data_IF_859195171307
#
_entry.id   IF_859195171307
#
_cell.length_a   1.000
_cell.length_b   1.000
_cell.length_c   1.000
_cell.angle_alpha   90.00
_cell.angle_beta   90.00
_cell.angle_gamma   90.00
#
_symmetry.space_group_name_H-M   'P 1'
#
loop_
_entity.id
_entity.type
_entity.pdbx_description
1 polymer ?
#
# COMPACT_ATOMS: atom_id res chain seq x y z
N UNK A 1 18.78 22.34 13.94
CA UNK A 1 17.77 21.35 13.25
C UNK A 1 18.14 20.64 12.13
N UNK A 2 19.26 21.21 11.42
CA UNK A 2 20.18 20.77 10.61
C UNK A 2 20.69 19.31 10.88
N UNK A 3 20.18 18.25 9.85
CA UNK A 3 20.94 17.01 10.26
C UNK A 3 20.09 16.21 11.41
N UNK A 4 18.62 16.44 12.43
CA UNK A 4 18.10 15.17 12.83
C UNK A 4 17.03 14.10 11.50
N UNK A 5 17.03 13.45 12.03
CA UNK A 5 15.95 12.29 11.48
C UNK A 5 14.37 12.76 11.88
N UNK A 6 13.40 12.67 11.02
CA UNK A 6 12.17 13.53 10.59
C UNK A 6 11.66 13.16 12.22
N UNK A 7 11.55 11.83 12.68
CA UNK A 7 11.24 11.89 14.20
C UNK A 7 11.42 12.57 15.36
N UNK A 8 13.17 12.60 15.05
CA UNK A 8 13.56 13.76 16.17
C UNK A 8 13.67 15.16 15.69
N UNK A 9 13.09 15.52 14.47
CA UNK A 9 13.00 16.60 14.27
C UNK A 9 11.28 17.04 14.74
N UNK A 10 10.21 16.06 14.55
CA UNK A 10 8.96 16.49 15.03
C UNK A 10 9.27 16.20 16.90
N UNK A 11 9.89 15.93 17.27
CA UNK A 11 9.83 15.61 18.75
C UNK A 11 10.88 16.72 19.52
N UNK A 12 11.42 17.38 18.34
CA UNK A 12 12.43 18.78 18.49
C UNK A 12 11.22 19.67 18.88
N UNK A 13 10.30 20.16 17.29
CA UNK A 13 9.23 21.16 17.71
C UNK A 13 8.15 20.88 18.65
N UNK A 14 8.21 19.84 18.84
CA UNK A 14 6.95 19.68 20.13
C UNK A 14 7.47 20.01 21.19
N UNK A 15 8.88 20.15 21.73
CA UNK A 15 9.25 21.18 22.74
C UNK A 15 9.72 22.20 22.56
N UNK A 16 9.11 22.97 20.89
CA UNK A 16 9.54 24.44 21.36
C UNK A 16 8.75 25.20 22.21
N UNK A 17 8.66 25.15 23.55
CA UNK A 17 7.81 25.81 24.26
C UNK A 17 7.44 27.81 23.70
N UNK A 18 6.16 27.97 24.02
CA UNK A 18 6.22 29.29 24.12
C UNK A 18 7.68 30.14 24.85
N UNK A 19 8.35 30.96 24.10
CA UNK A 19 9.42 31.83 24.16
C UNK A 19 8.66 33.12 24.48
N UNK A 20 8.76 33.74 26.08
CA UNK A 20 7.82 34.80 26.57
C UNK A 20 9.08 35.69 26.61
N UNK A 21 9.15 36.68 25.19
CA UNK A 21 10.06 38.26 24.88
C UNK A 21 9.24 38.77 23.92
N UNK A 22 9.22 40.23 24.82
CA UNK A 22 8.36 41.05 24.27
C UNK A 22 9.01 42.27 23.20
N UNK A 23 8.94 41.64 21.96
CA UNK A 23 9.54 42.49 20.72
C UNK A 23 8.75 42.26 19.35
N UNK A 24 8.61 42.85 18.40
CA UNK A 24 8.23 42.95 17.15
C UNK A 24 8.41 42.07 16.35
N UNK A 25 10.13 41.91 16.02
CA UNK A 25 10.54 40.67 15.74
C UNK A 25 10.47 39.05 16.20
N UNK A 26 10.06 39.28 17.89
CA UNK A 26 10.02 37.95 18.12
C UNK A 26 8.70 37.87 18.02
N UNK A 27 7.94 38.00 17.48
CA UNK A 27 6.41 37.67 17.33
C UNK A 27 6.40 36.85 16.26
N UNK A 28 7.21 37.13 14.72
CA UNK A 28 7.07 36.15 14.07
C UNK A 28 7.59 35.07 13.89
N UNK A 29 8.76 34.88 14.85
CA UNK A 29 9.49 33.66 15.57
C UNK A 29 8.67 33.29 16.59
N UNK A 30 7.89 33.74 17.28
CA UNK A 30 6.86 32.82 18.24
C UNK A 30 6.08 32.08 17.45
N UNK A 31 5.08 32.91 16.85
CA UNK A 31 3.69 32.42 16.18
C UNK A 31 4.90 31.11 14.90
N UNK A 32 5.84 31.34 14.78
CA UNK A 32 6.50 30.20 13.65
C UNK A 32 7.07 29.18 14.73
N UNK A 33 7.34 29.13 15.70
CA UNK A 33 7.17 28.24 16.95
C UNK A 33 6.21 27.73 17.80
N UNK A 34 4.76 28.73 17.65
CA UNK A 34 3.77 27.64 18.14
C UNK A 34 3.59 26.95 17.16
N UNK A 35 3.17 27.21 15.47
CA UNK A 35 2.52 26.58 14.60
C UNK A 35 3.49 24.89 15.03
N UNK A 36 5.21 25.59 14.25
CA UNK A 36 6.27 24.13 14.23
C UNK A 36 5.57 23.15 15.59
N UNK A 37 5.24 23.51 16.99
CA UNK A 37 4.99 22.90 18.09
C UNK A 37 3.57 22.01 17.49
N UNK A 38 2.66 22.72 17.07
CA UNK A 38 0.96 22.28 16.91
C UNK A 38 1.21 21.32 16.00
N UNK A 39 1.58 21.23 14.67
CA UNK A 39 2.18 20.41 13.73
C UNK A 39 2.82 19.46 14.32
N UNK A 40 3.75 19.35 15.02
CA UNK A 40 4.42 18.12 15.15
C UNK A 40 4.16 17.50 16.44
N UNK A 41 2.96 17.61 17.09
CA UNK A 41 2.19 17.46 18.44
C UNK A 41 0.99 16.76 17.29
N UNK A 42 0.95 17.44 16.34
CA UNK A 42 -0.80 16.46 15.66
C UNK A 42 0.59 15.09 14.87
N UNK A 43 1.47 15.60 14.06
CA UNK A 43 1.77 14.19 13.69
C UNK A 43 2.30 13.47 14.44
N UNK A 44 2.96 13.80 15.90
CA UNK A 44 2.85 12.29 16.93
C UNK A 44 1.44 11.81 17.18
N UNK A 45 0.43 12.61 17.42
CA UNK A 45 -0.86 12.00 17.42
C UNK A 45 -1.17 11.05 16.76
N UNK A 46 -1.39 11.84 15.31
CA UNK A 46 -1.90 10.79 13.84
C UNK A 46 -0.95 9.52 14.23
N UNK A 47 0.56 9.76 14.17
CA UNK A 47 1.57 8.67 13.97
C UNK A 47 0.78 7.22 15.07
N UNK A 48 1.19 8.26 16.25
CA UNK A 48 0.21 7.18 17.30
C UNK A 48 -1.41 6.13 17.42
N UNK A 49 -1.99 7.12 16.54
CA UNK A 49 -3.45 6.55 15.80
C UNK A 49 -2.87 5.50 14.96
N UNK A 50 -1.90 5.66 13.55
CA UNK A 50 -1.97 4.70 12.55
C UNK A 50 -1.29 3.59 12.95
N UNK A 51 -0.36 3.55 14.24
CA UNK A 51 0.61 2.37 14.95
C UNK A 51 -0.49 1.81 15.83
N UNK A 52 -1.79 1.96 15.88
CA UNK A 52 -2.73 1.43 16.82
C UNK A 52 -3.25 0.56 15.67
N UNK A 53 -3.89 1.46 14.96
CA UNK A 53 -4.60 0.74 13.71
C UNK A 53 -3.91 -0.28 12.78
N UNK A 54 -2.55 -0.20 12.71
CA UNK A 54 -2.00 -1.29 12.10
C UNK A 54 -2.01 -2.41 13.45
N UNK A 55 -1.78 -2.36 14.42
CA UNK A 55 -1.73 -3.59 15.59
C UNK A 55 -3.07 -4.12 15.17
N UNK A 56 -3.90 -3.39 15.47
CA UNK A 56 -5.79 -3.95 14.99
C UNK A 56 -5.45 -4.34 13.91
N UNK A 57 -5.28 -3.77 12.59
CA UNK A 57 -5.66 -4.41 11.77
C UNK A 57 -4.30 -6.11 11.37
N UNK A 58 -3.20 -5.63 11.47
CA UNK A 58 -2.66 -7.05 12.12
C UNK A 58 -3.39 -8.22 12.82
N UNK A 59 -3.92 -8.05 14.09
CA UNK A 59 -4.43 -9.18 14.80
C UNK A 59 -6.09 -9.84 13.94
N UNK A 60 -6.72 -8.60 13.11
CA UNK A 60 -7.69 -9.25 12.44
C UNK A 60 -7.33 -9.66 11.31
N UNK A 61 -5.95 -9.94 10.34
CA UNK A 61 -5.74 -10.47 9.43
C UNK A 61 -5.26 -11.72 9.73
N UNK A 62 -4.26 -11.89 10.87
CA UNK A 62 -3.69 -13.29 11.92
C UNK A 62 -4.44 -14.08 12.18
N UNK A 63 -6.10 -13.30 12.43
CA UNK A 63 -7.56 -14.16 13.29
C UNK A 63 -7.83 -14.87 11.53
N UNK A 64 -8.03 -14.15 10.78
CA UNK A 64 -8.87 -14.86 9.74
C UNK A 64 -8.70 -15.06 8.40
N UNK A 65 -7.01 -14.16 7.98
CA UNK A 65 -6.40 -14.71 6.47
C UNK A 65 -4.97 -14.98 7.36
N UNK A 66 -4.95 -15.75 8.22
CA UNK A 66 -3.03 -15.32 8.07
C UNK A 66 -2.25 -16.02 7.29
N UNK A 67 -2.82 -16.45 6.03
CA UNK A 67 -2.10 -17.31 4.80
C UNK A 67 -1.94 -15.90 3.98
N UNK A 68 -2.71 -14.43 4.49
CA UNK A 68 -1.96 -13.57 3.21
C UNK A 68 -0.50 -12.62 3.97
N UNK A 69 -0.39 -13.04 5.52
CA UNK A 69 0.85 -12.47 5.52
C UNK A 69 2.16 -12.92 5.84
N UNK A 70 1.80 -14.41 5.13
CA UNK A 70 3.21 -15.38 4.84
C UNK A 70 3.94 -14.75 3.38
N UNK A 71 3.44 -14.60 2.70
CA UNK A 71 4.34 -13.67 1.17
C UNK A 71 4.62 -12.96 1.67
N UNK A 72 5.83 -12.44 0.95
CA UNK A 72 6.73 -11.15 1.02
C UNK A 72 6.34 -10.11 0.57
N UNK A 73 6.16 -9.01 0.84
CA UNK A 73 5.40 -7.82 0.59
C UNK A 73 3.75 -7.44 0.68
N UNK A 74 3.10 -8.70 1.50
CA UNK A 74 1.69 -8.66 1.76
C UNK A 74 1.85 -8.10 3.31
N UNK A 75 1.29 -6.76 3.34
CA UNK A 75 1.30 -6.10 4.79
C UNK A 75 -0.12 -6.34 5.39
N UNK A 76 -0.38 -6.09 7.00
CA UNK A 76 -1.59 -6.13 7.21
C UNK A 76 -2.81 -5.24 6.73
N UNK A 77 -1.88 -3.65 6.09
CA UNK A 77 -3.08 -2.98 5.27
C UNK A 77 -3.77 -3.24 3.88
N UNK A 78 -2.47 -3.87 3.26
CA UNK A 78 -2.73 -4.58 1.99
C UNK A 78 -3.82 -5.53 1.75
N UNK A 79 -3.45 -6.58 2.74
CA UNK A 79 -4.25 -7.37 3.11
C UNK A 79 -5.73 -7.36 3.42
N UNK A 80 -6.18 -6.54 4.21
CA UNK A 80 -7.49 -5.55 4.66
C UNK A 80 -7.93 -5.25 3.39
N UNK A 81 -7.29 -4.37 2.42
CA UNK A 81 -7.74 -3.61 1.52
C UNK A 81 -8.05 -4.92 0.56
N UNK A 82 -7.54 -5.70 0.31
CA UNK A 82 -7.57 -6.62 -0.44
C UNK A 82 -8.55 -7.69 -0.28
N UNK A 83 -9.13 -8.34 1.13
CA UNK A 83 -10.38 -8.18 1.25
C UNK A 83 -11.66 -7.69 1.57
N UNK A 84 -11.18 -6.33 1.72
CA UNK A 84 -12.62 -5.90 1.45
C UNK A 84 -13.04 -6.06 0.23
N UNK A 85 -12.22 -5.40 -0.56
CA UNK A 85 -12.25 -5.44 -2.43
C UNK A 85 -13.13 -6.59 -2.23
N UNK A 86 -12.51 -7.85 -2.51
CA UNK A 86 -13.08 -9.10 -2.35
C UNK A 86 -14.48 -9.45 -1.51
N UNK A 87 -14.40 -9.00 -0.56
CA UNK A 87 -16.19 -8.81 0.37
C UNK A 87 -16.21 -10.19 0.58
N UNK A 88 -17.82 -10.34 1.81
CA UNK A 88 -17.96 -11.58 2.43
C UNK A 88 -18.64 -12.54 1.42
N UNK A 89 -19.18 -12.26 0.09
CA UNK A 89 -19.40 -13.43 -0.89
C UNK A 89 -18.32 -13.94 -1.69
N UNK A 90 -18.25 -14.69 -1.24
CA UNK A 90 -16.84 -15.67 -1.96
C UNK A 90 -17.41 -16.12 -3.34
N UNK A 91 -18.75 -16.57 -3.34
CA UNK A 91 -19.03 -17.16 -4.73
C UNK A 91 -18.95 -16.06 -5.57
N UNK A 92 -19.35 -14.83 -5.44
CA UNK A 92 -19.53 -13.15 -6.24
C UNK A 92 -17.80 -13.56 -7.04
N UNK A 93 -16.83 -14.19 -6.51
CA UNK A 93 -15.41 -13.97 -7.27
C UNK A 93 -15.00 -15.32 -8.00
N UNK A 94 -15.45 -15.84 -8.90
CA UNK A 94 -15.00 -17.38 -9.05
C UNK A 94 -13.84 -18.09 -9.97
N UNK A 95 -13.40 -16.56 -10.37
CA UNK A 95 -12.24 -16.87 -10.88
C UNK A 95 -10.97 -15.76 -10.60
N UNK A 96 -10.02 -16.42 -11.26
CA UNK A 96 -8.57 -15.41 -10.60
C UNK A 96 -8.82 -13.62 -11.96
N UNK A 97 -9.56 -14.10 -12.43
CA UNK A 97 -9.77 -12.93 -13.53
C UNK A 97 -11.17 -11.83 -13.50
N UNK A 98 -11.71 -12.51 -12.83
CA UNK A 98 -12.46 -11.55 -12.22
C UNK A 98 -12.13 -10.43 -10.84
N UNK A 99 -11.50 -11.31 -10.17
CA UNK A 99 -10.90 -10.69 -9.11
C UNK A 99 -9.97 -9.72 -9.48
N UNK A 100 -8.77 -9.49 -10.78
CA UNK A 100 -7.90 -9.08 -11.16
C UNK A 100 -8.59 -8.24 -11.81
N UNK A 101 -10.36 -8.09 -12.25
CA UNK A 101 -10.87 -6.80 -13.10
C UNK A 101 -11.15 -6.06 -11.77
N UNK A 102 -11.87 -6.25 -10.97
CA UNK A 102 -12.50 -5.73 -9.73
C UNK A 102 -11.01 -5.14 -9.40
N UNK A 103 -9.84 -5.60 -9.23
CA UNK A 103 -8.46 -4.96 -8.40
C UNK A 103 -8.07 -4.06 -9.64
N UNK A 104 -8.94 -3.51 -10.89
CA UNK A 104 -7.96 -3.14 -11.82
C UNK A 104 -7.08 -2.94 -12.52
N UNK A 105 -6.47 -4.30 -12.40
CA UNK A 105 -5.42 -5.15 -12.71
C UNK A 105 -5.48 -6.18 -14.28
N UNK A 106 -6.48 -5.75 -14.23
CA UNK A 106 -6.79 -6.67 -15.95
C UNK A 106 -6.41 -5.73 -17.12
N UNK A 107 -5.48 -6.36 -18.03
CA UNK A 107 -5.52 -5.33 -19.31
C UNK A 107 -7.29 -5.34 -20.49
N UNK A 108 -7.52 -4.17 -20.35
CA UNK A 108 -8.42 -4.18 -21.49
C UNK A 108 -7.72 -4.26 -22.82
N UNK A 109 -8.77 -4.94 -23.85
CA UNK A 109 -8.39 -4.75 -24.99
C UNK A 109 -8.56 -3.46 -25.63
N UNK A 110 -7.39 -2.65 -26.41
CA UNK A 110 -7.80 -1.57 -26.95
C UNK A 110 -6.78 -1.69 -28.48
N UNK A 111 -7.50 -2.48 -29.38
CA UNK A 111 -6.57 -2.53 -30.42
C UNK A 111 -7.49 -1.92 -31.92
N UNK A 112 -7.05 -1.44 -32.88
CA UNK A 112 -7.32 -1.14 -34.21
C UNK A 112 -6.09 -2.00 -35.27
N UNK A 113 -7.13 -2.90 -36.22
CA UNK A 113 -6.64 -3.71 -36.99
C UNK A 113 -5.51 -4.29 -37.27
N UNK A 114 -4.22 -3.71 -37.61
CA UNK A 114 -3.00 -3.59 -37.25
C UNK A 114 -2.01 -4.04 -35.70
N UNK A 115 -2.72 -3.02 -34.70
CA UNK A 115 -1.98 -3.12 -33.90
C UNK A 115 -2.53 -3.77 -32.29
N UNK A 116 -2.17 -4.43 -31.95
CA UNK A 116 -2.29 -5.04 -29.85
C UNK A 116 -2.12 -4.16 -29.68
N UNK A 117 -2.50 -3.51 -28.49
CA UNK A 117 -2.58 -2.44 -27.74
C UNK A 117 -3.86 -2.76 -26.90
N UNK A 118 -3.08 -2.87 -25.10
CA UNK A 118 -3.86 -3.25 -24.37
C UNK A 118 -3.76 -1.48 -23.40
N UNK A 119 -4.90 -1.46 -22.87
CA UNK A 119 -4.80 -0.01 -21.96
C UNK A 119 -5.12 -0.76 -20.56
N UNK A 120 -5.34 0.68 -19.85
CA UNK A 120 -5.36 0.08 -17.99
C UNK A 120 -7.20 -0.03 -17.96
N UNK A 121 -7.15 -0.97 -16.98
CA UNK A 121 -8.51 -1.00 -16.47
C UNK A 121 -8.57 0.22 -15.32
N UNK A 122 -9.81 1.36 -16.14
CA UNK A 122 -9.55 2.31 -14.82
C UNK A 122 -11.29 2.27 -14.08
N UNK A 123 -12.02 1.01 -14.49
CA UNK A 123 -13.21 0.53 -13.83
C UNK A 123 -12.91 0.30 -12.12
N UNK A 124 -12.19 -0.55 -12.52
CA UNK A 124 -11.88 -1.48 -10.78
C UNK A 124 -11.53 -0.39 -9.26
N UNK A 125 -11.38 -1.13 -8.41
CA UNK A 125 -11.05 -0.38 -7.24
C UNK A 125 -9.78 0.30 -7.32
N UNK A 126 -9.66 1.32 -6.82
CA UNK A 126 -8.07 2.33 -6.95
C UNK A 126 -7.41 1.61 -5.74
N UNK A 127 -7.78 1.65 -4.55
CA UNK A 127 -7.42 1.45 -3.71
C UNK A 127 -6.96 -0.18 -3.24
N UNK A 128 -7.58 -1.32 -3.92
CA UNK A 128 -6.96 -2.47 -3.93
C UNK A 128 -5.29 -2.14 -4.98
N UNK A 129 -6.11 -1.51 -6.41
CA UNK A 129 -5.23 -1.24 -7.32
C UNK A 129 -3.38 -0.80 -6.27
N UNK A 130 -3.76 0.56 -5.82
CA UNK A 130 -2.70 0.97 -4.89
C UNK A 130 -2.30 -0.50 -4.11
N UNK A 131 -2.70 -0.72 -3.23
CA UNK A 131 -2.22 -2.12 -2.86
C UNK A 131 -1.67 -3.27 -3.45
N UNK A 132 -2.19 -3.27 -4.64
CA UNK A 132 -1.21 -4.49 -5.42
C UNK A 132 0.11 -3.90 -5.68
N UNK A 133 -0.27 -2.67 -5.87
CA UNK A 133 1.25 -1.90 -6.62
C UNK A 133 2.39 -1.24 -5.31
N UNK A 134 1.83 -1.59 -3.80
CA UNK A 134 2.41 -1.60 -2.62
C UNK A 134 3.60 -3.49 -2.40
N UNK A 135 2.53 -3.97 -2.80
CA UNK A 135 2.96 -5.29 -2.89
C UNK A 135 4.19 -5.83 -3.49
N UNK A 136 3.88 -5.07 -4.76
CA UNK A 136 4.85 -5.45 -5.96
C UNK A 136 6.47 -4.41 -5.56
N UNK A 137 5.90 -3.36 -5.23
CA UNK A 137 6.93 -2.76 -4.99
C UNK A 137 8.29 -2.83 -3.69
N UNK A 138 7.42 -3.65 -2.57
CA UNK A 138 8.35 -4.21 -1.73
C UNK A 138 9.00 -5.60 -2.14
N UNK A 139 8.05 -6.05 -3.12
CA UNK A 139 8.72 -7.51 -3.67
C UNK A 139 10.39 -7.17 -4.30
N UNK A 140 10.37 -6.06 -5.39
CA UNK A 140 11.58 -5.47 -6.02
C UNK A 140 12.52 -5.13 -5.19
N UNK A 141 11.83 -4.88 -4.13
CA UNK A 141 13.36 -4.25 -2.83
C UNK A 141 13.79 -5.50 -2.34
N UNK A 142 12.54 -6.69 -2.33
CA UNK A 142 13.21 -7.98 -1.03
C UNK A 142 13.30 -9.02 -1.49
N UNK A 143 12.41 -9.20 -2.92
CA UNK A 143 11.80 -10.61 -3.28
C UNK A 143 13.11 -11.23 -4.24
N UNK A 144 14.06 -11.86 -4.08
CA UNK A 144 14.14 -12.42 -5.60
C UNK A 144 13.96 -12.77 -6.32
N UNK A 145 13.02 -13.50 -6.53
CA UNK A 145 12.38 -14.33 -7.89
C UNK A 145 11.61 -13.08 -7.73
N UNK A 146 10.97 -12.15 -7.58
CA UNK A 146 10.49 -10.97 -8.01
C UNK A 146 11.47 -9.88 -8.95
N UNK A 147 12.75 -9.63 -8.32
CA UNK A 147 14.08 -9.21 -8.93
C UNK A 147 14.17 -9.80 -10.33
N UNK A 148 14.64 -11.14 -10.41
CA UNK A 148 14.60 -12.16 -11.36
C UNK A 148 13.59 -11.74 -12.24
N UNK A 149 12.89 -11.98 -11.92
CA UNK A 149 11.51 -11.69 -13.29
C UNK A 149 11.90 -10.40 -13.70
N UNK A 150 11.84 -9.27 -12.98
CA UNK A 150 11.49 -7.91 -13.37
C UNK A 150 13.33 -7.86 -14.15
N UNK A 151 14.10 -7.78 -14.36
CA UNK A 151 15.54 -8.36 -14.38
C UNK A 151 15.40 -9.26 -16.72
N UNK A 152 14.50 -10.43 -15.91
CA UNK A 152 14.45 -11.20 -17.19
C UNK A 152 13.74 -10.35 -18.10
N UNK A 153 12.70 -9.41 -17.63
CA UNK A 153 11.23 -9.23 -18.53
C UNK A 153 12.05 -7.51 -19.26
N UNK A 154 13.14 -6.95 -18.63
CA UNK A 154 13.68 -5.94 -19.04
C UNK A 154 14.63 -6.34 -20.16
N UNK A 155 15.35 -7.39 -19.89
CA UNK A 155 16.69 -8.12 -21.10
C UNK A 155 15.34 -8.37 -22.54
N UNK A 156 14.19 -8.65 -22.19
CA UNK A 156 13.26 -8.89 -23.27
C UNK A 156 12.70 -7.29 -23.92
N UNK A 157 13.01 -6.60 -23.64
CA UNK A 157 12.62 -5.26 -24.18
C UNK A 157 11.07 -4.53 -23.39
N UNK A 158 10.82 -5.54 -22.27
CA UNK A 158 9.61 -4.45 -21.80
C UNK A 158 9.73 -3.15 -21.08
N UNK A 159 8.88 -2.08 -21.00
CA UNK A 159 9.50 -1.10 -19.88
C UNK A 159 8.85 -1.71 -18.69
N UNK A 160 9.46 -0.67 -17.84
CA UNK A 160 9.08 -0.89 -16.56
C UNK A 160 7.44 -1.19 -16.09
N UNK A 161 6.93 -0.17 -16.62
CA UNK A 161 5.06 -0.47 -16.25
C UNK A 161 4.83 -1.15 -16.79
N UNK A 162 5.20 -1.68 -18.35
CA UNK A 162 4.54 -3.16 -18.64
C UNK A 162 4.85 -4.49 -17.65
N UNK A 163 6.31 -4.36 -17.12
CA UNK A 163 6.79 -5.28 -15.91
C UNK A 163 5.97 -5.23 -14.44
N UNK A 164 5.71 -4.09 -14.32
CA UNK A 164 5.15 -4.05 -13.04
C UNK A 164 3.35 -4.33 -13.04
N UNK A 165 2.72 -3.76 -14.51
CA UNK A 165 1.16 -4.28 -14.22
C UNK A 165 1.42 -5.92 -14.82
N UNK A 166 2.42 -6.87 -15.21
CA UNK A 166 2.74 -8.05 -14.97
C UNK A 166 2.55 -8.72 -13.63
N UNK A 167 3.73 -8.30 -13.06
CA UNK A 167 3.69 -8.30 -11.38
C UNK A 167 2.10 -7.98 -10.66
N UNK A 168 1.77 -6.90 -10.87
CA UNK A 168 0.10 -6.43 -10.34
C UNK A 168 -0.27 -8.15 -10.55
N UNK A 169 -0.73 -8.31 -11.66
CA UNK A 169 -1.55 -9.05 -12.60
C UNK A 169 -1.10 -10.35 -11.31
N UNK A 170 0.17 -10.78 -11.23
CA UNK A 170 0.74 -12.02 -10.73
C UNK A 170 0.36 -11.85 -8.86
N UNK A 171 0.81 -11.13 -8.42
CA UNK A 171 0.08 -10.97 -6.63
C UNK A 171 -1.11 -10.51 -6.67
N UNK A 172 -2.31 -10.30 -7.86
CA UNK A 172 -3.32 -10.57 -7.69
C UNK A 172 -3.98 -11.65 -7.70
N UNK A 173 -3.58 -12.38 -8.80
CA UNK A 173 -3.69 -14.14 -8.92
C UNK A 173 -3.30 -15.13 -7.81
N UNK A 174 -1.99 -14.37 -6.96
CA UNK A 174 -1.76 -15.38 -5.91
C UNK A 174 -2.97 -14.99 -4.50
N UNK A 175 -2.85 -13.48 -4.12
CA UNK A 175 -4.01 -12.95 -3.45
C UNK A 175 -5.28 -13.71 -3.69
N UNK A 176 -5.71 -13.84 -4.65
CA UNK A 176 -6.84 -14.93 -4.99
C UNK A 176 -7.14 -16.07 -4.40
N UNK A 177 -5.62 -16.61 -4.99
CA UNK A 177 -6.01 -18.40 -4.47
C UNK A 177 -5.61 -18.45 -2.48
N UNK A 178 -4.63 -17.69 -2.22
CA UNK A 178 -4.96 -17.98 -0.47
C UNK A 178 -5.83 -17.82 -0.14
N UNK A 179 -7.19 -16.56 -0.25
CA UNK A 179 -8.34 -16.57 0.56
C UNK A 179 -9.14 -17.31 -0.21
N UNK A 180 -9.34 -17.72 -1.35
CA UNK A 180 -9.79 -19.41 -1.53
C UNK A 180 -9.64 -20.70 -0.87
N UNK A 181 -8.14 -20.63 -0.62
CA UNK A 181 -8.14 -21.75 0.08
C UNK A 181 -8.61 -21.55 1.83
N UNK A 182 -8.46 -20.67 1.96
CA UNK A 182 -9.12 -20.31 3.58
C UNK A 182 -10.33 -20.38 3.37
N UNK A 183 -10.96 -19.94 2.47
CA UNK A 183 -12.71 -20.34 2.98
C UNK A 183 -13.25 -21.69 2.42
N UNK A 184 -12.05 -22.22 2.12
CA UNK A 184 -12.60 -24.40 1.71
C UNK A 184 -12.22 -24.79 2.90
N UNK A 185 -12.01 -24.43 3.76
CA UNK A 185 -11.87 -24.89 5.20
C UNK A 185 -12.76 -25.15 6.15
N UNK A 186 -12.94 -25.81 6.79
CA UNK A 186 -14.31 -26.20 7.31
C UNK A 186 -14.45 -25.15 8.69
N UNK A 187 -14.97 -24.26 8.74
CA UNK A 187 -15.66 -23.39 9.62
C UNK A 187 -15.66 -24.42 11.19
N UNK A 188 -15.11 -24.31 11.88
CA UNK A 188 -14.95 -25.24 13.34
C UNK A 188 -16.69 -24.95 14.23
#
# INVERSE_FOLDING_TARGET
MSGLGNRELFRTCARLGLRDGGGDGDAVAQATHMTLSMLAERIEQLTGQIDELNRCLTRLVERHAPQLLVPVGIGPDSAVTLLITMGDNPERLSTEASFAALCGVSPIEYSSGRRTRRRLNHGGDRQANAALYRIVFTRLRFDPRTQAYYERRTQEGKTRREIIRCLKRYAAREVFNLVRTASSAPSL
#
